data_IF_114354865026
#
_entry.id   IF_114354865026
#
_cell.length_a   1.000
_cell.length_b   1.000
_cell.length_c   1.000
_cell.angle_alpha   90.00
_cell.angle_beta   90.00
_cell.angle_gamma   90.00
#
_symmetry.space_group_name_H-M   'P 1'
#
loop_
_entity.id
_entity.type
_entity.pdbx_description
1 polymer ?
#
# COMPACT_ATOMS: atom_id res chain seq x y z
N UNK A 1 20.72 -10.47 6.55
CA UNK A 1 19.67 -9.52 5.38
C UNK A 1 19.24 -8.18 6.13
N UNK A 2 19.39 -6.87 6.15
CA UNK A 2 18.35 -6.24 6.29
C UNK A 2 16.91 -6.41 5.83
N UNK A 3 16.09 -6.50 7.40
CA UNK A 3 14.88 -6.74 6.50
C UNK A 3 13.96 -5.06 6.75
N UNK A 4 14.90 -4.39 6.80
CA UNK A 4 14.06 -3.15 6.64
C UNK A 4 13.75 -2.00 5.61
N UNK A 5 12.58 -1.60 5.12
CA UNK A 5 12.50 -0.54 3.85
C UNK A 5 13.46 0.45 4.01
N UNK A 6 13.79 0.81 2.67
CA UNK A 6 14.46 1.67 2.61
C UNK A 6 14.07 3.03 1.70
N UNK A 7 13.10 4.19 1.83
CA UNK A 7 12.92 5.18 1.02
C UNK A 7 13.61 5.07 -0.44
N UNK A 8 14.65 5.28 -0.65
CA UNK A 8 15.15 5.25 -1.81
C UNK A 8 15.09 3.86 -2.50
N UNK A 9 14.99 2.84 -2.14
CA UNK A 9 14.49 1.71 -3.21
C UNK A 9 13.46 0.94 -3.08
N UNK A 10 12.54 1.82 -2.38
CA UNK A 10 10.99 1.21 -2.28
C UNK A 10 10.29 1.86 -3.11
N UNK A 11 9.34 1.16 -3.63
CA UNK A 11 8.00 1.57 -4.58
C UNK A 11 6.46 1.27 -3.77
N UNK A 12 5.63 2.08 -4.32
CA UNK A 12 4.03 1.47 -3.16
C UNK A 12 3.20 1.06 -4.65
N UNK A 13 2.70 -0.12 -4.65
CA UNK A 13 1.81 -0.65 -5.54
C UNK A 13 0.37 -0.94 -4.83
N UNK A 14 -0.45 0.03 -5.79
CA UNK A 14 -1.73 -0.06 -4.81
C UNK A 14 -2.66 -1.07 -5.77
N UNK A 15 -2.76 -1.74 -5.38
CA UNK A 15 -3.37 -3.10 -6.41
C UNK A 15 -4.80 -2.86 -6.31
N UNK A 16 -5.65 -2.83 -7.19
CA UNK A 16 -7.23 -2.36 -7.18
C UNK A 16 -8.02 -2.08 -6.17
N UNK A 17 -7.25 -0.82 -5.40
CA UNK A 17 -8.46 -0.28 -4.43
C UNK A 17 -9.21 0.89 -4.74
N UNK A 18 -10.57 -0.23 -5.54
CA UNK A 18 -11.42 0.67 -6.64
C UNK A 18 -12.50 0.46 -5.32
N UNK A 19 -13.38 1.37 -6.05
CA UNK A 19 -14.57 1.77 -4.75
C UNK A 19 -15.50 0.69 -4.38
N UNK A 20 -16.27 -0.01 -5.24
CA UNK A 20 -16.97 -1.19 -5.15
C UNK A 20 -16.10 -2.07 -4.64
N UNK A 21 -14.79 -2.50 -4.37
CA UNK A 21 -14.26 -3.67 -4.33
C UNK A 21 -13.84 -3.48 -2.77
N UNK A 22 -14.28 -2.07 -1.89
CA UNK A 22 -14.15 -2.30 -0.60
C UNK A 22 -15.57 -2.67 0.12
N UNK A 23 -16.67 -2.58 -1.02
CA UNK A 23 -17.81 -2.99 -0.69
C UNK A 23 -18.02 -4.33 0.02
N UNK A 24 -17.17 -4.82 -0.50
CA UNK A 24 -17.21 -6.58 -0.29
C UNK A 24 -16.32 -7.20 0.99
N UNK A 25 -15.79 -6.06 1.42
CA UNK A 25 -14.57 -6.21 2.90
C UNK A 25 -15.65 -7.07 4.16
N UNK A 26 -15.55 -7.90 3.98
CA UNK A 26 -15.99 -8.78 5.43
C UNK A 26 -15.17 -8.63 6.17
N UNK A 27 -13.70 -9.24 6.10
CA UNK A 27 -12.65 -9.54 7.39
C UNK A 27 -12.46 -8.14 8.25
N UNK A 28 -12.59 -6.75 7.79
CA UNK A 28 -12.47 -5.08 8.42
C UNK A 28 -13.12 -4.39 8.50
N UNK A 29 -13.61 -3.45 8.77
CA UNK A 29 -14.31 -2.55 8.44
C UNK A 29 -13.92 -2.11 6.96
N UNK A 30 -14.72 -1.59 5.97
CA UNK A 30 -14.00 -0.82 4.86
C UNK A 30 -13.23 0.56 5.34
N UNK A 31 -13.80 1.12 5.92
CA UNK A 31 -13.59 2.89 6.58
C UNK A 31 -12.08 2.78 7.20
N UNK A 32 -11.88 1.46 8.09
CA UNK A 32 -10.55 1.12 8.40
C UNK A 32 -9.30 0.85 7.38
N UNK A 33 -9.44 -0.15 6.65
CA UNK A 33 -9.02 -0.56 5.48
C UNK A 33 -8.45 0.99 4.61
N UNK A 34 -9.58 1.88 4.12
CA UNK A 34 -9.57 2.91 3.97
C UNK A 34 -8.92 4.09 4.06
N UNK A 35 -8.93 3.97 5.68
CA UNK A 35 -8.38 5.17 6.18
C UNK A 35 -6.89 4.94 6.00
N UNK A 36 -6.26 3.30 6.43
CA UNK A 36 -4.85 2.91 6.39
C UNK A 36 -4.67 3.61 4.95
N UNK A 37 -5.23 2.77 3.95
CA UNK A 37 -4.40 2.65 2.23
C UNK A 37 -4.26 4.32 2.02
N UNK A 38 -5.31 5.25 2.60
CA UNK A 38 -5.05 6.58 2.10
C UNK A 38 -3.59 7.24 3.40
N UNK A 39 -3.70 6.50 4.53
CA UNK A 39 -2.15 7.15 5.09
C UNK A 39 -0.54 6.66 4.49
N UNK A 40 -1.06 5.48 4.36
CA UNK A 40 0.19 5.02 3.56
C UNK A 40 0.21 5.38 2.49
N UNK A 41 -0.49 6.15 1.29
CA UNK A 41 -0.09 6.94 0.10
C UNK A 41 0.01 8.20 0.49
N UNK A 42 -0.40 8.98 1.64
CA UNK A 42 -0.08 10.30 2.02
C UNK A 42 1.19 10.12 2.27
N UNK A 43 1.70 8.98 3.17
CA UNK A 43 2.78 8.93 3.08
C UNK A 43 3.91 9.04 2.46
N UNK A 44 3.47 8.12 1.02
CA UNK A 44 4.67 7.53 0.10
C UNK A 44 4.29 9.30 -0.42
N UNK A 45 4.10 9.99 -0.98
CA UNK A 45 3.92 11.01 -1.58
C UNK A 45 4.79 12.08 -0.64
N UNK A 46 4.43 12.13 0.45
CA UNK A 46 5.57 13.48 1.30
C UNK A 46 6.74 12.80 0.80
N UNK A 47 6.95 11.22 0.87
CA UNK A 47 8.34 10.92 1.08
C UNK A 47 8.99 10.93 -0.58
N UNK A 48 8.24 11.37 -1.09
CA UNK A 48 8.91 10.74 -3.28
C UNK A 48 8.67 9.81 -3.09
N UNK A 49 8.07 8.52 -2.49
CA UNK A 49 8.07 7.12 -3.31
C UNK A 49 7.01 6.95 -4.20
N UNK A 50 8.03 6.45 -5.29
CA UNK A 50 7.23 6.12 -6.79
C UNK A 50 5.90 4.74 -6.52
N UNK A 51 5.02 5.44 -7.19
CA UNK A 51 3.71 4.82 -7.19
C UNK A 51 3.18 4.03 -8.63
N UNK A 52 2.50 3.06 -8.20
CA UNK A 52 2.04 2.48 -9.33
C UNK A 52 0.82 2.05 -9.09
N UNK A 53 -0.50 2.12 -9.82
CA UNK A 53 -1.63 2.18 -9.19
C UNK A 53 -2.37 1.48 -10.63
N UNK A 54 -3.48 0.25 -10.00
CA UNK A 54 -3.97 -0.45 -11.19
C UNK A 54 -5.67 -0.80 -10.47
N UNK A 55 -6.09 -0.92 -12.22
CA UNK A 55 -7.78 -0.83 -11.38
C UNK A 55 -7.85 -2.60 -13.11
N UNK A 56 -9.15 -3.61 -12.29
CA UNK A 56 -9.48 -4.50 -12.75
C UNK A 56 -10.88 -4.08 -12.86
N UNK A 57 -11.32 -4.10 -14.41
CA UNK A 57 -12.51 -4.69 -15.01
C UNK A 57 -13.31 -2.73 -14.10
N UNK A 58 -13.17 -1.71 -14.06
CA UNK A 58 -13.67 -0.57 -13.43
C UNK A 58 -15.62 -0.94 -13.51
N UNK A 59 -15.55 -1.17 -15.11
CA UNK A 59 -17.16 -1.15 -15.47
C UNK A 59 -17.86 -2.31 -14.41
N UNK A 60 -17.43 -2.31 -13.74
CA UNK A 60 -18.13 -4.12 -12.75
C UNK A 60 -17.44 -3.33 -11.01
N UNK A 61 -16.15 -2.95 -10.97
CA UNK A 61 -15.58 -3.03 -9.59
C UNK A 61 -15.25 -1.56 -9.17
N UNK A 62 -16.09 -0.50 -10.22
CA UNK A 62 -15.90 1.19 -9.96
C UNK A 62 -14.08 1.53 -10.54
N UNK A 63 -14.40 2.80 -10.33
CA UNK A 63 -12.91 3.65 -10.56
C UNK A 63 -11.90 2.92 -9.16
N UNK A 64 -10.79 3.38 -9.42
CA UNK A 64 -9.74 3.99 -8.04
C UNK A 64 -10.52 5.03 -7.54
N UNK A 65 -10.44 4.62 -6.20
CA UNK A 65 -11.17 6.06 -5.22
C UNK A 65 -10.43 6.82 -5.46
N UNK A 66 -11.13 8.49 -5.65
CA UNK A 66 -10.80 9.35 -6.08
C UNK A 66 -9.25 10.11 -5.33
N UNK A 67 -9.68 9.95 -3.78
CA UNK A 67 -8.71 10.16 -3.03
C UNK A 67 -7.06 9.80 -3.24
N UNK A 68 -7.03 8.56 -3.88
CA UNK A 68 -5.56 7.90 -3.75
C UNK A 68 -4.97 8.75 -5.56
N UNK A 69 -6.25 8.83 -6.24
CA UNK A 69 -5.68 9.92 -7.68
C UNK A 69 -5.68 11.02 -7.60
N UNK A 70 -6.39 11.68 -6.31
CA UNK A 70 -5.98 13.23 -6.10
C UNK A 70 -4.98 13.14 -5.69
N UNK A 71 -4.14 12.35 -4.99
CA UNK A 71 -3.06 12.41 -4.40
C UNK A 71 -1.70 12.11 -5.34
N UNK A 72 -2.38 11.59 -6.24
CA UNK A 72 -1.02 11.22 -7.41
C UNK A 72 -1.73 11.77 -9.22
N UNK A 73 -1.41 12.82 -9.11
CA UNK A 73 -2.46 12.93 -10.54
C UNK A 73 -1.82 13.25 -11.85
N UNK A 74 -0.61 13.05 -11.46
CA UNK A 74 0.52 12.48 -12.52
C UNK A 74 0.81 11.11 -12.82
N UNK A 75 -0.11 9.98 -12.00
CA UNK A 75 0.36 8.50 -11.95
C UNK A 75 -0.94 8.25 -13.17
N UNK A 76 -1.00 7.57 -13.92
CA UNK A 76 -2.13 6.81 -14.74
C UNK A 76 -2.27 5.63 -13.65
N UNK A 77 -3.89 5.69 -14.00
CA UNK A 77 -4.00 4.00 -13.20
C UNK A 77 -4.30 2.91 -14.61
N UNK A 78 -3.52 2.27 -14.53
CA UNK A 78 -3.35 0.80 -15.42
C UNK A 78 -4.66 -0.16 -15.12
N UNK A 79 -5.41 0.17 -15.92
CA UNK A 79 -6.25 -0.60 -16.18
C UNK A 79 -6.29 -1.96 -16.65
N UNK A 80 -6.31 -3.49 -15.94
CA UNK A 80 -5.42 -4.55 -16.15
C UNK A 80 -6.56 -4.94 -17.94
N UNK A 81 -6.15 -5.29 -18.83
CA UNK A 81 -6.65 -6.00 -20.18
C UNK A 81 -7.04 -7.65 -19.81
N UNK A 82 -6.03 -8.37 -18.91
CA UNK A 82 -5.86 -9.38 -18.59
C UNK A 82 -7.07 -9.75 -17.13
N UNK A 83 -8.10 -10.63 -17.61
CA UNK A 83 -9.14 -10.69 -16.25
C UNK A 83 -8.63 -11.74 -14.92
N UNK A 84 -7.15 -11.44 -15.15
CA UNK A 84 -6.36 -12.48 -13.98
C UNK A 84 -6.07 -11.84 -12.36
N UNK A 85 -6.37 -12.47 -11.11
CA UNK A 85 -5.99 -11.88 -9.92
C UNK A 85 -4.37 -11.48 -10.19
N UNK A 86 -3.70 -11.99 -10.80
CA UNK A 86 -2.55 -11.34 -10.32
C UNK A 86 -2.35 -10.71 -11.15
N UNK A 87 -1.89 -9.10 -11.02
CA UNK A 87 -1.35 -7.74 -11.40
C UNK A 87 -0.14 -8.01 -12.60
N UNK A 88 0.73 -8.56 -11.80
CA UNK A 88 1.92 -9.41 -12.96
C UNK A 88 2.01 -9.42 -13.99
N UNK A 89 0.70 -10.36 -14.65
CA UNK A 89 -0.12 -10.64 -16.21
C UNK A 89 -0.34 -9.56 -16.49
N UNK A 90 -0.37 -8.52 -16.03
CA UNK A 90 -0.20 -7.17 -17.20
C UNK A 90 0.97 -7.10 -17.38
N UNK A 91 1.89 -6.72 -18.78
CA UNK A 91 2.74 -6.07 -19.47
C UNK A 91 3.24 -4.96 -18.85
N UNK A 92 2.16 -4.15 -19.13
CA UNK A 92 2.06 -2.42 -18.69
C UNK A 92 2.80 -2.30 -17.38
N UNK A 93 2.21 -2.81 -16.15
CA UNK A 93 2.50 -3.03 -14.46
C UNK A 93 3.65 -3.51 -14.60
N UNK A 94 4.25 -4.59 -14.80
CA UNK A 94 5.37 -5.34 -15.36
C UNK A 94 6.69 -4.00 -15.31
N UNK A 95 6.31 -3.32 -16.32
CA UNK A 95 7.33 -2.71 -16.94
C UNK A 95 7.14 -1.24 -15.92
N UNK A 96 6.23 -0.27 -15.50
CA UNK A 96 6.47 0.61 -14.65
C UNK A 96 7.08 -0.01 -13.28
N UNK A 97 6.69 -0.75 -13.16
CA UNK A 97 7.88 -1.54 -11.30
C UNK A 97 9.32 -1.43 -11.99
N UNK A 98 9.54 -1.92 -13.32
CA UNK A 98 10.83 -2.74 -13.68
C UNK A 98 11.18 -0.50 -13.95
N UNK A 99 11.00 -0.26 -14.71
CA UNK A 99 11.59 1.50 -15.14
C UNK A 99 11.91 2.59 -13.74
N UNK A 100 11.51 1.79 -12.35
CA UNK A 100 11.80 2.35 -11.35
C UNK A 100 13.54 1.91 -11.18
N UNK A 101 13.75 0.85 -11.52
CA UNK A 101 15.07 0.73 -11.02
C UNK A 101 15.01 -0.32 -9.48
N UNK A 102 13.56 0.44 -8.69
CA UNK A 102 13.63 -0.36 -7.26
C UNK A 102 13.59 -1.27 -7.12
N UNK A 103 13.66 -2.47 -5.89
CA UNK A 103 13.59 -3.68 -5.56
C UNK A 103 12.78 -4.23 -4.39
N UNK A 104 12.75 -2.93 -3.86
CA UNK A 104 11.43 -3.05 -2.41
C UNK A 104 10.40 -2.56 -3.11
N UNK A 105 9.30 -4.07 -3.68
CA UNK A 105 7.89 -3.95 -3.54
C UNK A 105 7.10 -3.61 -2.18
N UNK A 106 6.36 -2.75 -1.84
CA UNK A 106 5.50 -2.37 -0.66
C UNK A 106 4.35 -2.73 -1.39
N UNK A 107 3.26 -3.49 -1.15
CA UNK A 107 2.85 -3.81 -1.78
C UNK A 107 1.14 -4.23 -0.71
N UNK A 108 0.04 -3.25 -1.66
CA UNK A 108 -1.27 -3.84 -0.78
C UNK A 108 -2.27 -3.47 -2.22
N UNK A 109 -3.18 -4.27 -1.63
CA UNK A 109 -4.67 -4.63 -2.86
C UNK A 109 -5.50 -4.90 -2.14
N UNK A 110 -6.95 -4.86 -3.09
CA UNK A 110 -8.31 -5.30 -2.74
C UNK A 110 -8.59 -6.65 -4.08
N UNK A 111 -8.77 -7.63 -3.54
CA UNK A 111 -8.67 -8.01 -1.91
C UNK A 111 -7.65 -8.90 -1.61
N UNK A 112 -6.91 -8.99 -0.07
CA UNK A 112 -5.67 -9.82 -0.11
C UNK A 112 -5.80 -11.01 -0.34
N UNK A 113 -7.09 -11.70 -0.19
CA UNK A 113 -6.82 -13.11 -0.51
C UNK A 113 -6.75 -13.75 -2.03
N UNK A 114 -6.54 -12.61 -2.94
CA UNK A 114 -6.77 -12.67 -4.19
C UNK A 114 -5.60 -11.54 -4.73
N UNK A 115 -5.90 -10.38 -5.37
CA UNK A 115 -4.97 -9.86 -5.79
C UNK A 115 -3.79 -9.40 -5.53
N UNK A 116 -4.02 -9.20 -4.19
CA UNK A 116 -2.48 -8.74 -3.28
C UNK A 116 -1.67 -10.23 -3.22
N UNK A 117 -2.10 -11.00 -2.81
CA UNK A 117 -1.75 -12.56 -2.78
C UNK A 117 -0.90 -13.00 -3.64
N UNK A 118 -1.38 -13.06 -5.04
CA UNK A 118 -0.94 -13.93 -5.99
C UNK A 118 0.37 -12.59 -6.65
N UNK A 119 -0.24 -11.31 -6.67
CA UNK A 119 0.91 -10.85 -6.82
C UNK A 119 1.99 -10.35 -6.30
N UNK A 120 1.74 -10.62 -5.23
CA UNK A 120 2.94 -10.74 -4.28
C UNK A 120 3.82 -11.58 -4.46
N UNK A 121 2.99 -13.00 -4.24
CA UNK A 121 4.23 -14.79 -4.97
C UNK A 121 4.68 -14.51 -6.08
N UNK A 122 4.23 -13.73 -6.95
CA UNK A 122 4.85 -13.52 -8.42
C UNK A 122 5.80 -12.95 -8.12
N UNK A 123 6.00 -11.41 -7.11
CA UNK A 123 7.04 -10.69 -7.25
C UNK A 123 7.95 -10.99 -6.90
N UNK A 124 8.18 -12.12 -5.78
CA UNK A 124 9.01 -12.58 -5.07
C UNK A 124 9.63 -13.42 -5.85
N UNK A 125 8.86 -14.37 -6.65
CA UNK A 125 9.24 -15.48 -7.86
C UNK A 125 10.15 -13.95 -9.20
N UNK A 126 10.04 -13.25 -9.60
CA UNK A 126 11.07 -12.43 -10.19
C UNK A 126 11.87 -11.66 -9.50
N UNK A 127 11.98 -12.18 -7.86
CA UNK A 127 13.53 -11.96 -7.22
C UNK A 127 13.21 -10.65 -6.53
N UNK A 128 11.89 -9.74 -6.55
CA UNK A 128 12.23 -8.88 -5.76
C UNK A 128 11.82 -8.95 -4.14
N UNK A 129 12.11 -7.88 -3.48
CA UNK A 129 11.97 -8.01 -1.69
C UNK A 129 10.47 -7.17 -1.75
N UNK A 130 9.64 -8.20 -1.20
CA UNK A 130 7.77 -8.08 -0.92
C UNK A 130 7.92 -7.84 0.41
N UNK A 131 7.52 -6.75 0.69
CA UNK A 131 6.67 -6.02 2.06
C UNK A 131 5.60 -5.89 1.65
N UNK A 132 4.55 -7.07 2.48
CA UNK A 132 3.21 -6.51 2.70
C UNK A 132 2.23 -6.01 3.36
N UNK A 133 1.58 -4.81 3.04
CA UNK A 133 1.21 -3.93 4.18
C UNK A 133 -0.37 -4.22 4.33
N UNK A 134 -0.28 -5.14 5.65
CA UNK A 134 -2.12 -6.05 5.85
C UNK A 134 -2.44 -5.14 5.88
N UNK A 135 -2.84 -4.07 7.02
CA UNK A 135 -4.04 -3.48 7.30
C UNK A 135 -4.22 -2.41 6.36
N UNK A 136 -4.00 -2.24 5.59
CA UNK A 136 -4.16 -1.83 4.06
C UNK A 136 -5.08 -2.18 3.05
N UNK A 137 -5.51 -3.52 3.52
CA UNK A 137 -5.95 -4.65 2.53
C UNK A 137 -7.06 -5.50 3.59
N UNK A 138 -8.38 -6.20 2.63
CA UNK A 138 -8.97 -6.53 3.28
C UNK A 138 -9.59 -7.75 2.42
N UNK A 139 -10.30 -8.73 2.60
CA UNK A 139 -11.02 -10.21 2.37
C UNK A 139 -12.35 -9.88 2.66
N UNK A 140 -13.09 -11.06 1.65
CA UNK A 140 -14.65 -11.29 1.52
C UNK A 140 -14.91 -12.13 2.75
N UNK A 141 -14.00 -12.69 3.61
CA UNK A 141 -13.96 -12.84 4.91
C UNK A 141 -12.62 -13.17 5.75
N UNK A 142 -12.85 -13.38 7.27
CA UNK A 142 -11.79 -13.23 8.40
C UNK A 142 -10.54 -14.57 7.78
N UNK A 143 -11.64 -15.54 7.50
CA UNK A 143 -10.43 -16.69 7.12
C UNK A 143 -9.78 -16.53 5.96
N UNK A 144 -10.56 -16.30 5.00
CA UNK A 144 -9.75 -15.75 3.87
C UNK A 144 -8.44 -14.79 3.85
N UNK A 145 -8.84 -13.91 4.81
CA UNK A 145 -7.81 -12.84 5.29
C UNK A 145 -6.52 -13.55 5.77
N UNK A 146 -7.33 -14.15 7.10
CA UNK A 146 -5.78 -15.05 7.76
C UNK A 146 -5.05 -15.62 7.07
N UNK A 147 -5.87 -16.86 6.59
CA UNK A 147 -5.04 -17.58 5.49
C UNK A 147 -4.05 -17.09 4.38
N UNK A 148 -4.36 -16.57 3.79
CA UNK A 148 -4.20 -15.06 2.29
C UNK A 148 -2.39 -14.94 3.64
N UNK A 149 -2.66 -14.03 4.38
CA UNK A 149 -1.65 -13.25 5.34
C UNK A 149 -0.50 -14.35 5.30
N UNK A 150 -1.05 -15.76 5.83
CA UNK A 150 -0.37 -16.82 6.50
C UNK A 150 0.47 -17.40 5.09
N UNK A 151 -0.12 -17.30 4.13
CA UNK A 151 0.28 -18.35 2.80
C UNK A 151 1.58 -17.04 2.10
N UNK A 152 1.05 -15.59 1.99
CA UNK A 152 2.46 -14.57 2.07
C UNK A 152 3.49 -14.27 2.30
N UNK A 153 3.17 -14.81 4.18
CA UNK A 153 4.04 -15.12 4.71
C UNK A 153 5.61 -16.23 4.73
N UNK A 154 4.36 -16.91 4.55
CA UNK A 154 5.04 -18.52 4.02
C UNK A 154 5.93 -18.55 3.46
N UNK A 155 5.80 -17.59 1.73
CA UNK A 155 6.18 -17.80 0.64
C UNK A 155 7.41 -16.77 0.85
N UNK A 156 7.64 -16.17 2.00
CA UNK A 156 9.41 -15.18 2.08
C UNK A 156 8.46 -13.40 1.82
N UNK A 157 6.88 -12.91 1.87
CA UNK A 157 6.52 -11.76 2.23
C UNK A 157 6.64 -11.26 3.50
N UNK A 158 7.39 -10.25 3.61
CA UNK A 158 7.83 -9.66 5.00
C UNK A 158 6.57 -8.54 5.47
N UNK A 159 5.77 -8.99 6.68
CA UNK A 159 4.19 -8.22 6.84
C UNK A 159 4.85 -6.93 7.43
N UNK A 160 3.94 -5.91 7.23
CA UNK A 160 3.86 -4.37 7.84
C UNK A 160 2.45 -4.16 8.07
N UNK A 161 2.37 -2.49 8.96
CA UNK A 161 1.54 -2.17 8.83
C UNK A 161 1.73 -1.15 8.04
N UNK A 162 0.30 0.42 7.66
CA UNK A 162 0.91 1.65 7.30
C UNK A 162 1.85 2.16 7.76
N UNK A 163 1.62 2.60 9.21
CA UNK A 163 2.52 2.78 10.33
C UNK A 163 4.03 2.69 10.21
N UNK A 164 3.82 1.17 10.45
CA UNK A 164 5.59 1.11 10.39
C UNK A 164 6.17 1.29 9.30
N UNK A 165 5.10 1.14 8.02
CA UNK A 165 6.14 1.27 6.72
C UNK A 165 6.27 2.46 6.35
N UNK A 166 5.70 3.37 6.59
CA UNK A 166 6.06 5.16 6.82
C UNK A 166 7.25 5.56 7.88
N UNK A 167 7.18 5.04 8.78
CA UNK A 167 8.38 5.00 9.62
C UNK A 167 9.32 4.77 9.63
N UNK A 168 9.57 3.46 8.67
CA UNK A 168 11.22 3.39 7.98
C UNK A 168 11.59 3.63 6.67
N UNK A 169 10.03 4.31 5.93
CA UNK A 169 10.28 5.50 5.49
C UNK A 169 11.35 6.87 5.48
N UNK A 170 10.67 6.85 6.43
CA UNK A 170 10.91 8.53 7.32
C UNK A 170 12.13 7.75 7.90
N UNK A 171 12.42 6.61 8.15
CA UNK A 171 14.11 6.82 9.21
C UNK A 171 13.79 7.35 10.60
N UNK A 172 13.99 8.22 10.83
CA UNK A 172 14.32 9.16 11.90
C UNK A 172 12.97 10.78 12.38
N UNK A 173 13.40 11.31 13.19
CA UNK A 173 12.26 12.60 13.24
C UNK A 173 13.32 13.81 12.80
N UNK A 174 14.40 13.41 12.74
CA UNK A 174 15.67 14.58 12.10
C UNK A 174 15.11 14.84 10.38
N UNK A 175 14.87 13.63 10.26
CA UNK A 175 14.53 13.63 8.29
C UNK A 175 13.62 15.22 8.44
N UNK A 176 13.96 16.03 7.40
CA UNK A 176 13.25 17.06 6.85
C UNK A 176 11.90 17.19 6.75
N UNK A 177 11.04 15.88 6.15
CA UNK A 177 10.03 15.90 6.09
C UNK A 177 8.99 15.50 7.55
N UNK A 178 9.62 15.76 8.55
CA UNK A 178 9.31 14.70 9.99
C UNK A 178 8.07 15.49 10.59
N UNK A 179 7.85 17.09 10.06
CA UNK A 179 6.77 18.20 10.44
C UNK A 179 5.75 17.67 9.51
N UNK A 180 5.86 17.37 8.02
CA UNK A 180 4.73 16.97 7.17
C UNK A 180 4.23 15.83 7.85
N UNK A 181 5.08 14.71 7.84
CA UNK A 181 4.37 13.18 8.23
C UNK A 181 3.99 13.44 9.32
N UNK A 182 3.86 14.39 10.60
CA UNK A 182 3.42 14.31 11.98
C UNK A 182 1.93 14.83 11.85
N UNK A 183 2.19 15.90 10.95
CA UNK A 183 0.82 16.72 11.17
C UNK A 183 -0.44 16.46 9.68
N UNK A 184 0.44 15.91 8.59
CA UNK A 184 -0.18 15.10 7.52
C UNK A 184 -0.77 13.76 7.15
N UNK A 185 0.40 12.90 7.95
CA UNK A 185 0.30 11.52 7.83
C UNK A 185 -0.22 10.91 9.67
N UNK A 186 0.69 10.76 10.65
CA UNK A 186 0.61 10.07 12.02
C UNK A 186 -0.81 10.88 12.09
N UNK A 187 -0.78 12.61 12.72
CA UNK A 187 -2.12 12.85 13.21
C UNK A 187 -3.25 12.75 12.40
N UNK A 188 -3.91 12.71 11.65
CA UNK A 188 -4.83 12.72 10.41
C UNK A 188 -5.39 11.44 10.01
N UNK A 189 -4.40 10.07 10.54
CA UNK A 189 -4.63 8.80 10.57
C UNK A 189 -4.73 8.24 11.18
N UNK A 190 -4.37 8.53 12.41
CA UNK A 190 -3.82 7.91 14.00
C UNK A 190 -5.25 8.08 14.99
N UNK A 191 -6.46 8.68 14.48
CA UNK A 191 -7.27 9.49 15.14
C UNK A 191 -7.73 8.42 16.57
N UNK A 192 -8.10 8.98 17.91
CA UNK A 192 -8.27 8.13 18.87
C UNK A 192 -6.72 7.15 19.64
N UNK A 193 -5.99 7.95 18.84
CA UNK A 193 -4.66 7.33 19.77
C UNK A 193 -3.94 8.91 20.17
N UNK A 194 -3.74 8.62 21.42
CA UNK A 194 -3.88 10.39 22.20
C UNK A 194 -2.31 10.63 22.07
N UNK A 195 -1.53 9.89 21.99
CA UNK A 195 0.23 10.41 21.17
C UNK A 195 -0.25 11.10 19.97
N UNK A 196 -1.24 11.13 19.03
CA UNK A 196 -1.06 11.85 18.03
C UNK A 196 -2.18 12.74 18.07
N UNK A 197 -2.80 12.97 18.89
CA UNK A 197 -4.11 13.88 19.08
C UNK A 197 -3.89 14.78 19.84
N UNK A 198 -2.07 15.35 20.20
CA UNK A 198 -1.57 16.59 21.03
C UNK A 198 -0.63 16.95 19.64
N UNK A 199 -0.36 18.54 20.27
CA UNK A 199 0.17 19.32 19.41
C UNK A 199 1.78 19.07 19.21
N UNK A 200 2.28 19.36 18.26
CA UNK A 200 4.14 19.24 17.79
C UNK A 200 4.69 19.90 19.29
N UNK A 201 5.82 19.01 19.56
CA UNK A 201 6.59 19.42 20.36
C UNK A 201 7.38 20.31 20.29
N UNK A 202 7.47 21.80 20.64
CA UNK A 202 8.40 22.67 20.20
C UNK A 202 9.83 22.38 20.07
N UNK A 203 10.47 22.38 18.72
CA UNK A 203 11.53 22.37 18.35
C UNK A 203 12.09 21.27 17.68
N UNK A 204 11.17 20.60 17.02
CA UNK A 204 11.56 19.50 16.06
C UNK A 204 11.22 20.08 14.15
N UNK A 205 11.96 21.08 14.27
CA UNK A 205 11.91 22.36 12.89
C UNK A 205 13.78 21.47 12.37
#
# INVERSE_FOLDING_TARGET
>A
MKTSLQANKSILLLIDHQSNLFNGIISHKPEYVKNNVLALAKGASILDIPVVLTAISPQTNGPMISEITEMFPDVSVIVRKHPSFNAFDEPEFVQAIKSTGRKQLVLTGLWTSMCMSFSAQQALQEGFEVFGVMDTSGSESLDAYNMAVQRMIGAGVIPCTWMQTVSEWMDNWLNPKAGDMFTQVYCPYSKGNPFFDRDMPEGTN
#
